data_IF_694428077345
#
_entry.id   IF_694428077345
#
_cell.length_a   1.000
_cell.length_b   1.000
_cell.length_c   1.000
_cell.angle_alpha   90.00
_cell.angle_beta   90.00
_cell.angle_gamma   90.00
#
_symmetry.space_group_name_H-M   'P 1'
#
loop_
_entity.id
_entity.type
_entity.pdbx_description
1 polymer ?
#
# COMPACT_ATOMS: atom_id res chain seq x y z
N UNK A 1 -8.72 -7.45 18.22
CA UNK A 1 -7.43 -8.27 18.29
C UNK A 1 -7.19 -9.15 16.80
N UNK A 2 -6.41 -9.43 16.19
CA UNK A 2 -6.21 -9.69 14.85
C UNK A 2 -6.50 -11.57 15.56
N UNK A 3 -6.86 -12.08 14.38
CA UNK A 3 -7.38 -13.48 14.83
C UNK A 3 -7.43 -14.18 13.26
N UNK A 4 -6.35 -15.59 13.50
CA UNK A 4 -6.09 -16.35 12.44
C UNK A 4 -7.25 -17.92 12.57
N UNK A 5 -7.25 -18.28 11.21
CA UNK A 5 -7.18 -19.00 10.88
C UNK A 5 -6.96 -19.98 9.83
N UNK A 6 -6.80 -21.47 9.67
CA UNK A 6 -6.05 -22.10 8.41
C UNK A 6 -6.18 -23.25 8.90
N UNK A 7 -6.77 -24.14 7.26
CA UNK A 7 -6.89 -25.19 7.22
C UNK A 7 -5.98 -26.08 5.94
N UNK A 8 -5.33 -26.75 6.16
CA UNK A 8 -4.75 -27.62 5.76
C UNK A 8 -4.91 -29.29 5.22
N UNK A 9 -4.97 -29.53 4.20
CA UNK A 9 -4.92 -30.81 3.61
C UNK A 9 -3.84 -31.15 2.18
N UNK A 10 -3.82 -33.28 2.81
CA UNK A 10 -2.69 -33.01 2.12
C UNK A 10 -2.60 -34.62 1.88
N UNK A 11 -2.08 -35.35 0.70
CA UNK A 11 -2.43 -36.58 0.14
C UNK A 11 -0.76 -36.77 -0.29
N UNK A 12 -0.23 -38.23 0.12
CA UNK A 12 0.71 -39.23 -0.26
C UNK A 12 0.77 -40.11 -1.16
N UNK A 13 1.16 -40.04 -2.45
CA UNK A 13 1.24 -41.87 -3.05
C UNK A 13 2.54 -42.16 -3.43
N UNK A 14 2.39 -43.30 -2.84
CA UNK A 14 3.62 -44.06 -2.82
C UNK A 14 3.81 -45.15 -4.18
N UNK A 15 4.14 -45.24 -5.20
CA UNK A 15 4.07 -45.93 -6.05
C UNK A 15 5.42 -46.62 -6.68
N UNK A 16 5.49 -47.84 -7.59
CA UNK A 16 6.28 -48.98 -8.20
C UNK A 16 7.55 -49.05 -6.56
N UNK A 17 7.53 -49.56 -5.76
CA UNK A 17 8.16 -50.13 -4.92
C UNK A 17 8.72 -48.49 -4.43
N UNK A 18 8.21 -47.66 -4.61
CA UNK A 18 9.06 -46.27 -4.06
C UNK A 18 9.58 -45.91 -4.82
N UNK A 19 9.56 -46.00 -6.06
CA UNK A 19 10.40 -45.57 -7.14
C UNK A 19 9.91 -44.01 -7.49
N UNK A 20 8.67 -43.77 -7.24
CA UNK A 20 7.75 -42.81 -7.09
C UNK A 20 7.10 -42.40 -6.01
N UNK A 21 7.51 -41.29 -5.38
CA UNK A 21 6.79 -40.61 -4.66
C UNK A 21 5.90 -39.14 -4.97
N UNK A 22 5.00 -38.82 -4.91
CA UNK A 22 4.00 -38.02 -4.97
C UNK A 22 3.51 -37.37 -3.40
N UNK A 23 3.73 -36.19 -3.69
CA UNK A 23 2.55 -35.21 -2.40
C UNK A 23 2.31 -33.92 -3.03
N UNK A 24 1.02 -33.93 -2.91
CA UNK A 24 0.02 -32.65 -2.65
C UNK A 24 -0.60 -32.21 -1.50
N UNK A 25 -0.50 -30.84 -1.56
CA UNK A 25 -0.85 -30.21 -0.43
C UNK A 25 -1.55 -28.99 -0.60
N UNK A 26 -2.48 -28.74 0.01
CA UNK A 26 -3.50 -27.10 -0.14
C UNK A 26 -3.73 -26.68 0.72
N UNK A 27 -3.49 -25.79 1.00
CA UNK A 27 -4.01 -25.10 2.64
C UNK A 27 -4.52 -23.36 1.88
N UNK A 28 -5.12 -22.92 3.09
CA UNK A 28 -6.00 -21.90 3.43
C UNK A 28 -5.99 -21.38 4.52
N UNK A 29 -5.18 -19.81 4.37
CA UNK A 29 -4.88 -19.23 5.84
C UNK A 29 -5.83 -18.00 5.98
N UNK A 30 -6.39 -17.30 6.69
CA UNK A 30 -7.59 -16.27 7.11
C UNK A 30 -6.95 -15.37 8.04
N UNK A 31 -6.11 -13.91 7.75
CA UNK A 31 -5.82 -13.28 9.22
C UNK A 31 -6.97 -12.20 8.71
N UNK A 32 -7.88 -11.97 10.15
CA UNK A 32 -9.29 -11.46 10.38
C UNK A 32 -8.29 -10.35 10.96
N UNK A 33 -8.89 -9.13 11.02
CA UNK A 33 -8.50 -8.09 11.63
C UNK A 33 -6.81 -7.27 11.98
N UNK A 34 -6.41 -7.77 10.28
CA UNK A 34 -4.87 -7.83 10.79
C UNK A 34 -4.18 -5.43 10.61
N UNK A 35 -3.41 -5.23 10.88
CA UNK A 35 -3.43 -4.41 10.78
C UNK A 35 -3.12 -3.47 9.61
N UNK A 36 -3.94 -2.79 8.63
CA UNK A 36 -3.59 -1.94 7.50
C UNK A 36 -2.57 -1.16 7.60
N UNK A 37 -2.19 -1.08 6.50
CA UNK A 37 -0.61 0.17 5.91
C UNK A 37 -1.38 1.40 5.57
N UNK A 38 -2.90 1.32 5.56
CA UNK A 38 -3.47 2.67 5.57
C UNK A 38 -3.57 3.61 6.74
N UNK A 39 -2.78 2.87 7.83
CA UNK A 39 -2.86 3.81 9.35
C UNK A 39 -2.43 5.17 8.80
N UNK A 40 -1.36 5.46 7.97
CA UNK A 40 -0.93 6.84 7.68
C UNK A 40 -1.82 7.66 6.59
N UNK A 41 -2.22 7.36 5.77
CA UNK A 41 -3.60 8.01 4.94
C UNK A 41 -4.62 8.51 6.88
N UNK A 42 -5.32 7.46 6.91
CA UNK A 42 -6.16 7.16 8.00
C UNK A 42 -5.57 8.89 9.04
N UNK A 43 -4.29 8.85 9.79
CA UNK A 43 -4.19 9.82 10.23
C UNK A 43 -3.44 11.21 9.57
N UNK A 44 -3.58 11.17 8.66
CA UNK A 44 -3.08 12.19 7.49
C UNK A 44 -4.67 12.80 7.47
N UNK A 45 -5.70 12.17 6.94
CA UNK A 45 -6.78 12.72 7.16
C UNK A 45 -7.57 13.00 8.26
N UNK A 46 -7.71 12.89 9.02
CA UNK A 46 -7.92 13.11 10.21
C UNK A 46 -7.21 14.43 10.96
N UNK A 47 -5.97 14.19 10.51
CA UNK A 47 -5.05 15.89 10.92
C UNK A 47 -5.36 16.91 9.88
N UNK A 48 -6.20 16.77 8.73
CA UNK A 48 -6.65 17.62 7.46
C UNK A 48 -7.82 18.23 8.39
N UNK A 49 -8.39 17.27 8.62
CA UNK A 49 -9.87 17.55 9.60
C UNK A 49 -10.00 17.96 10.37
N UNK A 50 -8.78 18.14 11.44
CA UNK A 50 -8.56 18.78 12.41
C UNK A 50 -8.11 19.97 12.43
N UNK A 51 -6.70 20.37 11.07
CA UNK A 51 -6.23 21.36 10.79
C UNK A 51 -7.39 22.35 10.30
N UNK A 52 -8.04 21.78 9.06
CA UNK A 52 -9.71 22.60 9.34
C UNK A 52 -10.66 23.20 9.92
N UNK A 53 -11.15 22.07 10.69
CA UNK A 53 -12.08 22.35 11.91
C UNK A 53 -11.39 23.49 12.96
N UNK A 54 -10.06 23.41 13.24
CA UNK A 54 -9.31 24.16 14.06
C UNK A 54 -9.34 25.77 14.00
N UNK A 55 -8.89 25.65 12.43
CA UNK A 55 -8.84 26.75 11.64
C UNK A 55 -10.58 27.45 11.55
N UNK A 56 -11.41 27.00 11.05
CA UNK A 56 -12.86 27.52 10.95
C UNK A 56 -13.48 27.61 12.21
N UNK A 57 -13.06 26.72 13.00
CA UNK A 57 -13.48 27.53 14.53
C UNK A 57 -12.82 28.54 15.13
N UNK A 58 -11.40 28.70 15.42
CA UNK A 58 -10.96 29.54 15.36
C UNK A 58 -10.62 31.18 14.95
N UNK A 59 -10.80 30.73 13.58
CA UNK A 59 -11.15 32.21 12.87
C UNK A 59 -12.42 32.61 12.37
N UNK A 60 -13.28 31.65 12.32
CA UNK A 60 -14.64 32.28 11.95
C UNK A 60 -15.33 32.31 13.27
N UNK A 61 -15.11 32.42 14.85
CA UNK A 61 -15.16 32.52 16.05
C UNK A 61 -15.29 34.08 16.14
N UNK A 62 -14.53 34.75 15.43
CA UNK A 62 -14.03 36.19 15.67
C UNK A 62 -15.35 37.05 15.04
N UNK A 63 -16.12 36.23 14.25
CA UNK A 63 -16.90 36.73 13.15
C UNK A 63 -18.25 36.14 13.57
N UNK A 64 -17.98 34.90 14.18
CA UNK A 64 -19.82 34.27 14.53
C UNK A 64 -19.26 33.45 15.95
N UNK A 65 -19.58 34.41 17.44
CA UNK A 65 -19.11 33.50 18.24
C UNK A 65 -20.22 32.89 18.71
N UNK A 66 -21.79 32.76 18.29
CA UNK A 66 -22.53 32.44 18.22
C UNK A 66 -22.64 31.01 17.54
N UNK A 67 -22.07 30.71 16.87
CA UNK A 67 -22.20 29.67 15.64
C UNK A 67 -23.49 29.93 14.91
N UNK A 68 -24.14 30.57 14.53
CA UNK A 68 -25.63 30.70 13.74
C UNK A 68 -25.39 30.84 12.32
N UNK A 69 -24.24 30.95 11.84
CA UNK A 69 -23.86 30.64 10.46
C UNK A 69 -23.97 32.43 9.81
N UNK A 70 -24.38 33.44 10.82
CA UNK A 70 -24.03 34.73 10.17
C UNK A 70 -23.15 36.14 11.04
N UNK A 71 -22.73 37.17 10.68
CA UNK A 71 -21.48 37.46 11.22
C UNK A 71 -22.24 38.29 12.43
N UNK A 72 -21.41 38.15 13.62
CA UNK A 72 -22.45 38.57 14.35
C UNK A 72 -22.13 40.37 14.67
N UNK A 73 -22.90 40.95 15.39
CA UNK A 73 -23.24 42.40 15.39
C UNK A 73 -21.85 43.01 16.17
N UNK A 74 -21.38 42.78 16.66
CA UNK A 74 -19.81 43.18 17.26
C UNK A 74 -18.59 43.28 16.31
N UNK A 75 -18.58 42.46 14.91
CA UNK A 75 -18.11 42.36 14.18
C UNK A 75 -18.64 43.32 12.86
N UNK A 76 -19.95 43.66 12.85
CA UNK A 76 -20.76 44.85 12.06
C UNK A 76 -20.32 45.90 12.15
N UNK A 77 -20.20 46.06 13.88
CA UNK A 77 -19.93 47.28 14.71
C UNK A 77 -17.92 47.90 14.15
N UNK A 78 -17.43 46.59 14.27
CA UNK A 78 -16.35 46.86 14.18
C UNK A 78 -15.98 47.65 12.12
N UNK A 79 -16.45 46.24 11.57
CA UNK A 79 -16.52 47.42 10.38
C UNK A 79 -17.00 48.98 10.22
N UNK A 80 -18.16 49.00 10.87
CA UNK A 80 -19.01 50.50 10.47
C UNK A 80 -18.24 51.49 11.34
N UNK A 81 -17.36 51.01 11.86
CA UNK A 81 -16.21 52.30 13.20
C UNK A 81 -15.67 52.91 12.12
N UNK A 82 -15.78 54.59 12.41
CA UNK A 82 -14.14 55.12 11.28
C UNK A 82 -12.87 54.85 11.36
N UNK A 83 -12.70 54.73 10.27
CA UNK A 83 -11.07 54.82 10.55
C UNK A 83 -10.12 55.82 11.16
N UNK A 84 -8.90 55.53 10.55
CA UNK A 84 -7.99 56.65 11.00
C UNK A 84 -7.89 57.98 10.83
N UNK A 85 -8.76 58.57 10.37
CA UNK A 85 -9.71 59.43 9.98
C UNK A 85 -11.00 59.66 9.81
N UNK A 86 -11.41 59.23 10.81
CA UNK A 86 -12.84 59.33 11.24
C UNK A 86 -14.01 59.55 11.05
N UNK A 87 -14.14 59.08 9.30
CA UNK A 87 -15.02 58.49 8.45
C UNK A 87 -15.30 57.32 8.23
N UNK A 88 -16.72 56.74 8.87
CA UNK A 88 -17.20 55.38 8.15
C UNK A 88 -16.74 54.95 6.99
N UNK A 89 -16.56 53.96 6.54
CA UNK A 89 -16.63 53.17 5.26
C UNK A 89 -17.87 53.22 4.99
N UNK A 90 -18.96 52.96 5.41
CA UNK A 90 -20.30 52.94 5.17
C UNK A 90 -21.36 54.34 5.48
N UNK A 91 -22.19 54.79 4.57
CA UNK A 91 -22.96 55.75 5.30
C UNK A 91 -23.86 55.39 5.73
N UNK A 92 -23.90 55.93 7.01
CA UNK A 92 -24.99 55.76 8.36
C UNK A 92 -26.81 55.68 8.54
N UNK A 93 -26.98 56.92 6.65
CA UNK A 93 -28.06 56.58 5.94
C UNK A 93 -28.44 55.96 5.53
N UNK A 94 -27.62 55.55 3.93
CA UNK A 94 -27.99 54.29 3.06
C UNK A 94 -27.57 53.09 3.84
N UNK A 95 -26.36 52.83 4.73
CA UNK A 95 -26.19 51.22 4.78
C UNK A 95 -25.38 50.80 3.91
N UNK A 96 -24.96 51.96 2.86
CA UNK A 96 -24.31 51.70 2.15
C UNK A 96 -22.69 51.85 1.58
N UNK A 97 -21.89 51.40 0.97
CA UNK A 97 -20.43 51.93 0.76
C UNK A 97 -20.40 52.91 -0.27
N UNK A 98 -18.79 53.75 -0.81
CA UNK A 98 -18.63 54.40 -1.98
C UNK A 98 -19.24 53.51 -2.76
N UNK A 99 -18.59 52.01 -3.27
CA UNK A 99 -19.57 50.77 -4.24
C UNK A 99 -20.39 50.98 -4.64
N UNK A 100 -21.39 51.30 -3.42
CA UNK A 100 -23.17 51.14 -3.29
C UNK A 100 -23.02 49.78 -2.83
N UNK A 101 -22.61 49.22 -2.46
CA UNK A 101 -22.46 47.93 -1.59
C UNK A 101 -23.00 47.54 -0.23
N UNK A 102 -24.08 47.11 0.29
CA UNK A 102 -24.36 46.60 2.27
C UNK A 102 -23.06 46.10 2.57
N UNK A 103 -23.07 46.13 3.55
CA UNK A 103 -22.06 45.62 4.09
C UNK A 103 -22.19 44.29 4.36
N UNK A 104 -23.00 43.34 3.91
CA UNK A 104 -23.10 41.77 3.36
C UNK A 104 -22.38 41.22 1.97
N UNK A 105 -23.09 42.68 1.48
CA UNK A 105 -22.16 42.63 -0.19
C UNK A 105 -20.43 42.93 0.02
N UNK A 106 -20.18 43.87 0.56
CA UNK A 106 -18.82 44.02 1.14
C UNK A 106 -18.20 43.41 1.40
N UNK A 107 -18.39 42.38 2.63
CA UNK A 107 -17.92 41.26 3.22
C UNK A 107 -17.68 40.37 2.28
N UNK A 108 -18.67 40.07 2.04
CA UNK A 108 -18.80 38.65 0.08
C UNK A 108 -17.52 38.92 -0.74
N UNK A 109 -17.47 40.12 -0.80
CA UNK A 109 -16.93 40.97 -1.96
C UNK A 109 -15.24 41.10 -1.49
N UNK A 110 -14.95 41.64 -0.51
CA UNK A 110 -13.90 41.75 -0.05
C UNK A 110 -12.95 40.41 0.81
N UNK A 111 -14.15 39.37 1.32
CA UNK A 111 -13.40 38.29 2.36
C UNK A 111 -14.19 36.77 1.89
N UNK A 112 -14.72 36.50 0.28
CA UNK A 112 -15.13 35.28 0.00
C UNK A 112 -15.13 34.02 0.55
N UNK A 113 -14.24 34.34 1.21
CA UNK A 113 -14.13 32.31 1.77
C UNK A 113 -14.68 32.56 3.48
N UNK A 114 -14.46 33.88 4.21
CA UNK A 114 -15.23 34.24 5.21
C UNK A 114 -16.97 33.52 4.89
N UNK A 115 -17.92 33.92 4.40
CA UNK A 115 -19.57 34.38 4.14
C UNK A 115 -19.81 32.52 3.62
N UNK A 116 -18.71 31.87 2.78
CA UNK A 116 -18.42 30.24 2.58
C UNK A 116 -17.94 29.91 3.81
N UNK A 117 -17.08 30.09 4.14
CA UNK A 117 -16.38 29.60 5.75
C UNK A 117 -18.22 29.30 6.68
N UNK A 118 -18.43 30.48 6.82
CA UNK A 118 -19.59 30.29 7.82
C UNK A 118 -21.10 29.23 7.26
N UNK A 119 -21.02 29.53 5.79
CA UNK A 119 -21.95 28.19 5.51
C UNK A 119 -21.65 26.87 5.39
N UNK A 120 -20.87 26.56 5.15
CA UNK A 120 -19.86 25.62 5.52
C UNK A 120 -19.72 24.75 6.50
N UNK A 121 -19.77 25.87 7.34
CA UNK A 121 -19.16 25.56 9.47
C UNK A 121 -20.77 25.44 9.45
N UNK A 122 -22.26 25.79 9.01
CA UNK A 122 -23.83 25.47 9.70
C UNK A 122 -23.63 23.90 9.10
N UNK A 123 -23.44 23.52 8.01
CA UNK A 123 -23.63 22.59 7.41
C UNK A 123 -22.60 21.18 7.98
N UNK A 124 -22.03 21.52 7.69
CA UNK A 124 -20.63 20.53 8.30
C UNK A 124 -20.00 20.34 9.68
N UNK A 125 -20.64 21.34 10.96
CA UNK A 125 -20.47 21.06 12.20
C UNK A 125 -21.69 19.86 12.68
N UNK A 126 -22.86 19.90 12.21
CA UNK A 126 -23.45 18.90 12.91
C UNK A 126 -23.21 17.06 12.21
N UNK A 127 -22.74 16.88 11.22
CA UNK A 127 -22.47 15.93 10.62
C UNK A 127 -20.90 15.27 11.39
N UNK A 128 -20.08 16.06 11.79
CA UNK A 128 -19.22 16.08 12.30
C UNK A 128 -19.24 15.67 13.73
N UNK A 129 -19.92 16.33 14.72
CA UNK A 129 -20.25 15.91 15.82
C UNK A 129 -21.07 14.70 16.04
N UNK A 130 -21.50 13.74 15.08
CA UNK A 130 -22.10 12.22 15.52
C UNK A 130 -20.60 11.44 15.00
N UNK A 131 -20.46 11.70 13.55
CA UNK A 131 -19.13 10.49 13.00
C UNK A 131 -17.95 10.97 13.92
N UNK A 132 -17.34 11.88 14.02
CA UNK A 132 -16.18 12.27 14.57
C UNK A 132 -16.15 12.27 16.04
N UNK A 133 -16.96 12.57 16.95
CA UNK A 133 -17.40 12.04 18.36
C UNK A 133 -17.30 10.85 19.01
N UNK A 134 -18.03 9.83 17.90
CA UNK A 134 -17.79 8.56 18.13
C UNK A 134 -16.36 7.94 17.41
N UNK A 135 -15.83 8.25 16.77
CA UNK A 135 -14.77 8.52 16.00
C UNK A 135 -13.30 8.69 17.10
N UNK A 136 -13.16 9.77 17.20
CA UNK A 136 -12.01 10.34 17.78
C UNK A 136 -12.14 11.09 19.27
N UNK A 137 -13.72 10.82 19.63
CA UNK A 137 -13.52 11.75 20.94
C UNK A 137 -13.50 13.33 20.64
N UNK A 138 -13.92 13.77 19.53
CA UNK A 138 -13.99 15.20 19.05
C UNK A 138 -15.42 15.93 20.05
N UNK A 139 -14.46 17.35 20.76
CA UNK A 139 -15.15 17.89 21.55
C UNK A 139 -15.02 19.66 20.94
N UNK A 140 -16.16 20.26 20.67
CA UNK A 140 -16.36 21.52 20.78
C UNK A 140 -16.34 22.04 21.56
N UNK A 141 -14.79 22.68 22.20
CA UNK A 141 -15.31 23.14 23.32
C UNK A 141 -16.50 24.87 23.82
N UNK A 142 -16.95 25.37 24.56
CA UNK A 142 -17.82 26.44 24.34
C UNK A 142 -16.76 27.58 24.09
N UNK A 143 -15.69 27.74 24.15
CA UNK A 143 -14.72 28.78 23.43
C UNK A 143 -14.65 28.96 22.33
N UNK A 144 -15.40 28.16 21.75
CA UNK A 144 -15.19 27.51 20.26
C UNK A 144 -13.73 26.76 20.00
N UNK A 145 -13.19 26.30 20.64
CA UNK A 145 -11.84 25.73 20.46
C UNK A 145 -11.76 24.11 20.43
N UNK A 146 -11.68 24.01 19.66
CA UNK A 146 -11.55 22.11 19.09
C UNK A 146 -10.64 21.48 19.52
N UNK A 147 -11.06 20.17 20.53
CA UNK A 147 -10.27 19.74 21.34
C UNK A 147 -10.44 17.86 21.23
N UNK A 148 -9.44 17.77 20.43
CA UNK A 148 -8.99 16.15 20.39
C UNK A 148 -8.54 15.25 21.47
N UNK A 149 -8.81 14.19 22.09
CA UNK A 149 -8.87 13.57 22.51
C UNK A 149 -7.83 12.25 21.78
N UNK A 150 -6.44 12.00 21.71
CA UNK A 150 -5.85 11.26 20.85
C UNK A 150 -5.62 10.17 21.91
N UNK A 151 -5.75 9.10 21.52
CA UNK A 151 -5.95 7.90 21.99
C UNK A 151 -4.47 7.22 21.35
N UNK A 152 -3.64 8.02 21.21
CA UNK A 152 -2.23 6.89 20.56
C UNK A 152 -2.77 7.05 18.80
N UNK A 153 -1.64 6.51 17.99
CA UNK A 153 -1.86 6.11 16.83
C UNK A 153 -3.18 5.13 16.43
N UNK A 154 -3.97 6.02 16.07
CA UNK A 154 -5.55 5.31 15.16
C UNK A 154 -4.53 4.24 13.88
N UNK A 155 -5.42 3.01 14.36
CA UNK A 155 -5.03 1.65 13.01
C UNK A 155 -6.21 1.21 12.57
N UNK A 156 -6.33 1.35 11.56
CA UNK A 156 -7.66 0.64 10.68
C UNK A 156 -6.86 -0.83 10.79
N UNK A 157 -7.86 -1.60 10.06
CA UNK A 157 -7.77 -3.38 9.71
C UNK A 157 -8.18 -3.60 8.45
N UNK A 158 -7.56 -4.79 8.18
CA UNK A 158 -7.67 -5.40 7.30
C UNK A 158 -7.96 -7.06 7.48
N UNK A 159 -8.41 -7.78 6.07
CA UNK A 159 -8.35 -9.11 6.30
C UNK A 159 -7.49 -9.35 5.38
N UNK A 160 -6.96 -10.62 5.54
CA UNK A 160 -5.94 -10.80 4.61
C UNK A 160 -6.37 -12.67 4.26
N UNK A 161 -6.33 -13.14 2.69
CA UNK A 161 -6.90 -14.43 2.51
C UNK A 161 -6.09 -15.29 1.93
N UNK A 162 -4.85 -15.45 2.74
CA UNK A 162 -4.18 -16.52 1.84
C UNK A 162 -4.13 -17.74 1.24
N UNK A 163 -4.44 -18.42 0.22
CA UNK A 163 -4.49 -19.96 -0.40
C UNK A 163 -3.32 -20.18 -1.29
N UNK A 164 -3.24 -21.22 -1.68
CA UNK A 164 -2.64 -22.58 -2.82
C UNK A 164 -2.28 -23.92 -2.49
N UNK A 165 -1.29 -24.39 -3.29
CA UNK A 165 -1.25 -25.32 -3.35
C UNK A 165 0.25 -25.82 -3.83
N UNK A 166 0.88 -26.97 -3.15
CA UNK A 166 2.37 -27.34 -2.84
C UNK A 166 1.75 -29.01 -3.29
N UNK A 167 2.93 -29.15 -4.62
CA UNK A 167 3.35 -30.20 -4.88
C UNK A 167 4.80 -30.87 -5.09
N UNK A 168 4.82 -31.77 -4.66
CA UNK A 168 6.42 -32.42 -4.85
C UNK A 168 6.03 -33.83 -5.38
N UNK A 169 7.44 -34.39 -6.51
CA UNK A 169 7.27 -35.37 -7.26
C UNK A 169 8.77 -35.71 -7.12
N UNK A 170 8.97 -36.96 -6.62
CA UNK A 170 10.30 -37.26 -6.35
C UNK A 170 10.49 -38.89 -7.15
N UNK A 171 11.22 -38.85 -8.15
CA UNK A 171 11.43 -40.27 -8.62
C UNK A 171 12.65 -40.78 -8.85
N UNK A 172 12.76 -42.25 -8.50
CA UNK A 172 13.82 -42.78 -9.11
C UNK A 172 13.68 -43.67 -9.61
N UNK A 173 14.02 -43.61 -10.94
CA UNK A 173 13.87 -44.37 -12.46
C UNK A 173 14.90 -45.43 -12.33
N UNK A 174 16.29 -45.02 -11.43
CA UNK A 174 16.84 -46.17 -11.38
C UNK A 174 17.46 -45.95 -10.08
N UNK A 175 18.47 -46.86 -9.38
CA UNK A 175 19.57 -46.89 -8.18
C UNK A 175 20.23 -45.73 -8.14
N UNK A 176 20.59 -45.54 -9.34
CA UNK A 176 21.54 -43.96 -10.15
C UNK A 176 21.18 -42.93 -9.97
N UNK A 177 19.86 -42.60 -10.36
CA UNK A 177 19.25 -41.37 -10.86
C UNK A 177 17.95 -41.10 -10.12
N UNK A 178 18.20 -39.66 -9.76
CA UNK A 178 16.96 -39.13 -8.73
C UNK A 178 16.71 -37.91 -9.38
N UNK A 179 14.88 -37.70 -9.97
CA UNK A 179 15.08 -36.32 -10.19
C UNK A 179 13.93 -35.80 -8.87
N UNK A 180 13.83 -34.83 -8.64
CA UNK A 180 13.13 -34.28 -7.58
C UNK A 180 12.17 -32.76 -8.70
N UNK A 181 10.84 -32.71 -8.46
CA UNK A 181 10.03 -32.22 -8.86
C UNK A 181 9.42 -31.11 -7.61
N UNK A 182 9.33 -29.91 -7.35
CA UNK A 182 7.94 -29.35 -6.81
C UNK A 182 7.70 -27.97 -7.42
N UNK A 183 6.13 -27.46 -7.67
CA UNK A 183 5.62 -26.83 -7.77
C UNK A 183 5.19 -26.26 -6.75
N UNK A 184 4.59 -24.76 -6.61
CA UNK A 184 4.33 -23.98 -5.54
C UNK A 184 2.98 -23.03 -6.20
N UNK A 185 1.78 -22.87 -6.12
CA UNK A 185 0.77 -22.02 -6.41
C UNK A 185 0.76 -21.30 -5.10
N UNK A 186 1.08 -20.06 -4.91
CA UNK A 186 0.00 -18.93 -3.80
C UNK A 186 -0.77 -17.90 -4.69
N UNK A 187 -1.84 -17.31 -3.57
CA UNK A 187 -1.89 -16.22 -3.89
C UNK A 187 -2.41 -15.70 -2.15
N UNK A 188 -2.49 -14.63 -2.13
CA UNK A 188 -3.03 -13.78 -1.11
C UNK A 188 -3.52 -12.31 -1.28
N UNK A 189 -5.11 -12.05 -1.14
CA UNK A 189 -6.07 -11.54 -1.40
C UNK A 189 -6.01 -10.47 -0.25
N UNK A 190 -6.00 -9.33 -0.17
CA UNK A 190 -6.23 -8.37 1.37
C UNK A 190 -7.90 -8.40 0.96
N UNK A 191 -8.42 -8.17 2.00
CA UNK A 191 -10.19 -7.76 2.04
C UNK A 191 -10.63 -6.95 2.98
N UNK A 192 -11.63 -6.30 3.22
CA UNK A 192 -12.13 -5.88 4.14
C UNK A 192 -11.36 -4.82 4.56
N UNK A 193 -10.42 -4.26 3.59
CA UNK A 193 -9.07 -2.85 3.61
C UNK A 193 -9.95 -1.28 4.19
N UNK A 194 -9.35 -1.52 5.58
CA UNK A 194 -10.18 0.04 6.27
C UNK A 194 -11.20 0.37 6.29
N UNK A 195 -11.53 -0.35 6.91
CA UNK A 195 -13.34 -0.16 6.66
C UNK A 195 -14.07 0.83 7.57
N UNK A 196 -13.51 1.33 8.75
CA UNK A 196 -13.19 2.97 9.25
C UNK A 196 -12.84 3.82 8.35
N UNK A 197 -11.68 3.79 7.46
CA UNK A 197 -11.35 5.24 6.71
C UNK A 197 -12.21 5.00 5.62
N UNK A 198 -12.59 3.68 5.09
CA UNK A 198 -13.66 3.60 4.12
C UNK A 198 -14.99 4.72 4.52
N UNK A 199 -15.48 4.39 5.56
CA UNK A 199 -16.66 5.27 5.75
C UNK A 199 -16.42 6.62 6.09
N UNK A 200 -15.57 6.96 6.89
CA UNK A 200 -14.98 8.67 6.89
C UNK A 200 -14.94 9.02 5.42
N UNK A 201 -13.71 8.17 4.26
CA UNK A 201 -13.97 8.97 3.04
C UNK A 201 -15.12 8.97 2.10
N UNK A 202 -15.65 7.79 2.44
CA UNK A 202 -17.19 7.84 1.79
C UNK A 202 -18.06 8.65 1.44
N UNK A 203 -18.40 8.45 2.82
CA UNK A 203 -19.50 8.97 4.06
C UNK A 203 -19.46 10.68 3.85
N UNK A 204 -18.57 10.87 4.72
CA UNK A 204 -18.49 12.55 4.91
C UNK A 204 -17.45 13.08 4.33
N UNK A 205 -15.73 12.47 4.00
CA UNK A 205 -14.67 13.20 3.28
C UNK A 205 -15.01 13.84 2.09
N UNK A 206 -15.28 12.44 1.22
CA UNK A 206 -15.48 12.93 -0.45
C UNK A 206 -17.07 13.91 -0.79
N UNK A 207 -17.98 13.71 0.05
CA UNK A 207 -19.07 14.89 -0.15
C UNK A 207 -18.87 16.05 -0.02
N UNK A 208 -18.58 16.26 1.21
CA UNK A 208 -18.00 17.32 2.14
C UNK A 208 -17.01 18.26 0.91
N UNK A 209 -16.15 17.58 0.60
CA UNK A 209 -14.64 18.33 -0.09
C UNK A 209 -15.26 18.35 -1.15
N UNK A 210 -16.35 17.84 -2.14
CA UNK A 210 -16.64 17.92 -3.19
C UNK A 210 -17.44 19.02 -3.19
N UNK A 211 -18.31 19.38 -2.17
CA UNK A 211 -19.09 20.73 -2.29
C UNK A 211 -18.47 22.27 -2.13
N UNK A 212 -17.42 21.65 -0.86
CA UNK A 212 -16.71 22.96 -0.26
C UNK A 212 -14.70 23.39 -0.64
N UNK A 213 -14.28 22.35 -1.39
CA UNK A 213 -13.13 22.12 -1.47
C UNK A 213 -12.50 22.81 -2.17
N UNK A 214 -13.43 23.70 -3.08
CA UNK A 214 -13.10 24.96 -4.18
C UNK A 214 -13.21 26.07 -3.00
N UNK A 215 -13.14 26.46 -2.38
CA UNK A 215 -13.02 27.33 -1.53
C UNK A 215 -11.66 27.65 -1.00
N UNK A 216 -11.20 28.68 -0.85
CA UNK A 216 -9.86 28.86 -0.92
C UNK A 216 -10.11 29.02 0.62
N UNK A 217 -9.71 28.69 1.67
CA UNK A 217 -9.92 28.90 3.37
C UNK A 217 -8.45 29.74 3.54
N UNK A 218 -7.49 29.75 2.62
CA UNK A 218 -6.26 30.63 3.03
C UNK A 218 -6.58 32.01 2.87
N UNK A 219 -7.50 32.64 1.80
CA UNK A 219 -7.84 34.15 2.06
C UNK A 219 -9.43 34.35 2.76
N UNK A 220 -9.69 34.92 3.91
CA UNK A 220 -8.35 35.81 4.40
C UNK A 220 -7.73 35.27 5.89
N UNK A 221 -8.04 33.74 5.93
CA UNK A 221 -7.68 33.13 7.25
C UNK A 221 -6.17 33.42 7.10
N UNK A 222 -5.19 33.22 6.32
CA UNK A 222 -3.86 33.89 6.00
C UNK A 222 -3.15 32.33 6.26
N UNK A 223 -2.27 32.43 5.10
CA UNK A 223 -0.73 32.07 4.78
C UNK A 223 -0.40 30.60 6.05
N UNK A 224 -0.40 29.70 5.48
CA UNK A 224 0.11 28.81 5.73
C UNK A 224 0.65 27.80 4.31
N UNK A 225 1.26 28.20 3.38
CA UNK A 225 2.34 27.68 2.76
C UNK A 225 1.24 27.34 1.25
N UNK A 226 0.55 28.13 0.36
CA UNK A 226 -0.53 28.40 -0.67
C UNK A 226 -1.36 26.97 -0.88
N UNK A 227 -1.46 25.84 -0.15
CA UNK A 227 -1.88 25.21 -0.07
C UNK A 227 -3.31 25.13 -0.05
N UNK A 228 -3.92 25.12 -0.75
CA UNK A 228 -5.53 24.86 -0.89
C UNK A 228 -5.66 24.03 -0.61
N UNK A 229 -6.67 23.45 0.17
CA UNK A 229 -7.63 22.22 0.59
C UNK A 229 -8.29 21.53 -0.25
N UNK A 230 -8.20 22.19 -1.44
CA UNK A 230 -8.11 21.03 -2.47
C UNK A 230 -7.45 20.23 -2.90
N UNK A 231 -6.13 20.75 -2.85
CA UNK A 231 -4.50 19.57 -3.13
C UNK A 231 -5.07 18.47 -1.84
N UNK A 232 -4.36 19.24 -0.90
CA UNK A 232 -4.72 18.39 -0.02
C UNK A 232 -5.67 17.40 0.05
N UNK A 233 -7.23 17.28 -0.53
CA UNK A 233 -8.19 16.53 -0.66
C UNK A 233 -7.60 15.21 -1.69
N UNK A 234 -7.20 16.07 -3.10
CA UNK A 234 -7.11 14.63 -3.73
C UNK A 234 -6.04 13.99 -3.68
N UNK A 235 -4.75 14.53 -3.08
CA UNK A 235 -3.90 13.55 -2.32
C UNK A 235 -4.51 12.02 -1.31
N UNK A 236 -5.34 12.77 -0.20
CA UNK A 236 -5.93 11.83 0.61
C UNK A 236 -6.36 11.10 -0.10
N UNK A 237 -7.57 11.29 -1.22
CA UNK A 237 -8.36 10.31 -1.88
C UNK A 237 -7.38 9.49 -2.99
N UNK A 238 -6.64 10.34 -3.72
CA UNK A 238 -5.80 9.15 -4.08
C UNK A 238 -5.26 8.37 -3.65
N UNK A 239 -4.65 8.43 -2.14
CA UNK A 239 -3.62 7.42 -1.47
C UNK A 239 -5.14 6.33 -0.88
N UNK A 240 -6.24 6.88 -0.25
CA UNK A 240 -6.88 5.89 -0.04
C UNK A 240 -7.41 4.90 -1.28
N UNK A 241 -7.96 6.07 -2.50
CA UNK A 241 -8.64 4.76 -3.49
C UNK A 241 -7.22 3.92 -4.42
N UNK A 242 -6.51 4.38 -3.97
CA UNK A 242 -5.11 3.52 -4.51
C UNK A 242 -5.10 2.37 -3.84
N UNK A 243 -4.99 2.18 -2.64
CA UNK A 243 -4.85 1.14 -1.83
C UNK A 243 -6.06 0.39 -1.49
N UNK A 244 -7.09 1.07 -1.69
CA UNK A 244 -8.73 0.20 -1.91
C UNK A 244 -8.95 -0.36 -3.41
N UNK A 245 -8.38 0.14 -4.73
CA UNK A 245 -8.14 -0.37 -5.71
C UNK A 245 -7.80 -1.77 -5.60
N UNK A 246 -6.64 -1.98 -4.70
CA UNK A 246 -6.44 -3.41 -4.55
C UNK A 246 -6.80 -4.39 -3.57
N UNK A 247 -7.99 -3.93 -3.10
CA UNK A 247 -8.69 -5.10 -2.50
C UNK A 247 -9.84 -6.08 -3.09
N UNK A 248 -9.37 -7.37 -2.90
CA UNK A 248 -10.11 -8.52 -3.54
C UNK A 248 -8.98 -8.67 -4.71
N UNK A 249 -8.17 -8.08 -5.01
CA UNK A 249 -7.05 -8.58 -6.08
C UNK A 249 -5.68 -9.10 -5.51
N UNK A 250 -5.08 -9.99 -6.28
CA UNK A 250 -3.97 -11.02 -5.71
C UNK A 250 -2.70 -9.56 -5.39
N UNK A 251 -2.13 -9.86 -3.96
CA UNK A 251 -1.39 -8.48 -3.60
C UNK A 251 -0.12 -8.16 -4.65
N UNK A 252 0.36 -7.00 -4.79
CA UNK A 252 1.35 -6.62 -5.77
C UNK A 252 2.86 -7.43 -5.16
N UNK A 253 3.33 -7.44 -6.63
CA UNK A 253 4.87 -7.99 -6.43
C UNK A 253 4.72 -9.27 -5.47
N UNK A 254 4.09 -10.02 -5.59
CA UNK A 254 3.72 -12.00 -5.36
C UNK A 254 3.60 -12.06 -6.74
N UNK A 255 4.63 -13.33 -7.13
CA UNK A 255 4.72 -14.26 -7.60
C UNK A 255 3.78 -15.70 -7.16
N UNK A 256 2.77 -15.67 -8.42
CA UNK A 256 1.73 -16.82 -8.28
C UNK A 256 2.29 -18.10 -8.29
N UNK A 257 3.23 -18.43 -9.14
CA UNK A 257 3.60 -19.81 -9.16
C UNK A 257 5.20 -20.11 -9.28
N UNK A 258 5.77 -20.79 -8.63
CA UNK A 258 7.07 -21.62 -8.55
C UNK A 258 7.23 -22.76 -9.13
N UNK A 259 8.49 -22.92 -9.68
CA UNK A 259 8.72 -24.39 -10.05
C UNK A 259 9.86 -25.22 -9.94
N UNK A 260 10.42 -26.18 -9.35
CA UNK A 260 11.60 -26.33 -9.05
C UNK A 260 12.07 -27.59 -9.52
N UNK A 261 13.00 -27.91 -10.08
CA UNK A 261 12.98 -29.46 -10.96
C UNK A 261 14.90 -29.59 -10.78
N UNK A 262 14.88 -30.44 -10.16
CA UNK A 262 16.68 -30.85 -9.75
C UNK A 262 16.52 -32.27 -10.46
N UNK A 263 17.94 -32.58 -10.60
CA UNK A 263 18.31 -33.98 -11.18
C UNK A 263 19.14 -34.27 -10.55
N UNK A 264 19.78 -35.71 -10.85
CA UNK A 264 20.99 -36.26 -10.04
C UNK A 264 21.24 -37.55 -10.36
N UNK A 265 22.72 -37.47 -11.38
CA UNK A 265 22.99 -39.09 -11.87
C UNK A 265 24.09 -39.62 -10.97
N UNK A 266 24.14 -40.52 -10.88
CA UNK A 266 25.59 -41.03 -9.64
C UNK A 266 26.18 -42.47 -10.77
N UNK A 267 27.32 -42.21 -11.77
CA UNK A 267 27.63 -43.58 -11.92
C UNK A 267 28.73 -44.26 -10.64
N UNK A 268 28.02 -45.63 -10.62
CA UNK A 268 28.73 -46.65 -9.20
C UNK A 268 29.21 -47.79 -10.02
N UNK A 269 29.14 -47.80 -11.49
CA UNK A 269 29.78 -48.56 -12.27
C UNK A 269 30.90 -48.40 -13.74
N UNK A 270 31.69 -48.75 -14.00
CA UNK A 270 32.50 -48.63 -15.03
C UNK A 270 33.80 -47.85 -14.94
N UNK A 271 33.58 -47.12 -15.76
CA UNK A 271 35.48 -46.46 -16.13
C UNK A 271 34.92 -44.95 -15.49
N UNK A 272 33.40 -44.81 -14.71
CA UNK A 272 33.09 -43.17 -14.77
C UNK A 272 32.80 -43.28 -13.02
N UNK A 273 33.03 -44.59 -12.25
CA UNK A 273 32.49 -45.07 -10.91
C UNK A 273 33.07 -43.84 -10.32
N UNK A 274 31.78 -43.61 -9.40
CA UNK A 274 31.93 -42.37 -8.41
C UNK A 274 32.09 -40.97 -8.85
N UNK A 275 31.80 -41.19 -9.94
CA UNK A 275 31.37 -39.09 -10.92
C UNK A 275 29.79 -39.11 -10.58
N UNK A 276 29.36 -38.11 -10.03
CA UNK A 276 27.96 -37.74 -10.06
C UNK A 276 27.95 -36.34 -10.91
N UNK A 277 26.98 -36.17 -11.50
CA UNK A 277 26.30 -35.19 -12.61
C UNK A 277 24.76 -34.63 -11.98
N UNK A 278 24.53 -33.77 -11.71
CA UNK A 278 23.39 -32.51 -10.89
C UNK A 278 23.43 -31.83 -11.68
N UNK A 279 22.13 -31.24 -11.83
CA UNK A 279 21.27 -29.54 -12.37
C UNK A 279 20.08 -29.66 -11.76
N UNK A 280 19.84 -28.12 -11.37
CA UNK A 280 18.42 -27.87 -10.98
C UNK A 280 18.19 -26.74 -12.38
N UNK A 281 17.16 -26.83 -12.14
CA UNK A 281 16.47 -25.37 -13.01
C UNK A 281 15.18 -24.56 -11.68
N UNK A 282 15.36 -23.44 -11.52
CA UNK A 282 14.13 -22.52 -11.10
C UNK A 282 13.36 -21.65 -11.70
N UNK A 283 11.99 -21.91 -11.69
CA UNK A 283 11.37 -20.74 -12.14
C UNK A 283 10.68 -20.12 -11.71
N UNK A 284 10.51 -18.79 -11.44
CA UNK A 284 9.49 -18.17 -10.93
C UNK A 284 8.47 -16.98 -12.03
N UNK A 285 7.18 -17.17 -11.79
CA UNK A 285 6.39 -16.03 -12.53
C UNK A 285 6.26 -14.62 -12.75
N UNK A 286 5.72 -14.38 -13.46
CA UNK A 286 5.56 -12.96 -13.81
C UNK A 286 4.76 -12.29 -12.58
N UNK A 287 4.70 -10.95 -12.06
CA UNK A 287 3.89 -10.02 -10.89
C UNK A 287 3.57 -9.26 -10.93
N UNK A 288 2.75 -8.68 -10.77
CA UNK A 288 2.06 -7.33 -10.62
C UNK A 288 3.14 -6.07 -10.49
N UNK A 289 3.88 -5.08 -11.40
CA UNK A 289 4.96 -4.81 -10.94
C UNK A 289 4.29 -3.18 -10.64
N UNK A 290 3.69 -2.60 -11.13
CA UNK A 290 2.91 -1.70 -11.74
C UNK A 290 1.73 -1.26 -11.77
N UNK A 291 0.92 -0.13 -12.32
CA UNK A 291 -0.19 0.15 -12.39
C UNK A 291 -0.50 1.38 -13.58
N UNK A 292 -0.74 1.44 -15.14
CA UNK A 292 -0.75 2.10 -15.35
C UNK A 292 -2.25 3.32 -14.71
N UNK A 293 -2.06 4.80 -15.14
CA UNK A 293 -3.62 5.18 -14.82
C UNK A 293 -4.38 5.41 -15.60
N UNK A 294 -5.79 5.74 -15.18
CA UNK A 294 -6.90 5.26 -15.67
C UNK A 294 -7.79 7.12 -15.01
N UNK A 295 -8.50 7.42 -15.82
CA UNK A 295 -9.44 8.71 -15.18
C UNK A 295 -10.99 8.15 -14.43
N UNK A 296 -10.78 8.48 -13.38
CA UNK A 296 -12.25 7.83 -12.94
C UNK A 296 -13.16 9.08 -12.91
N UNK A 297 -14.07 8.97 -13.75
CA UNK A 297 -14.84 10.16 -13.95
C UNK A 297 -15.47 10.89 -12.90
N UNK A 298 -16.15 10.19 -12.49
CA UNK A 298 -17.15 9.41 -11.60
C UNK A 298 -16.70 10.46 -10.23
N UNK A 299 -15.43 10.11 -9.93
CA UNK A 299 -14.27 10.49 -8.56
C UNK A 299 -13.57 12.12 -9.01
N UNK A 300 -13.42 12.02 -10.35
CA UNK A 300 -12.90 13.60 -10.70
C UNK A 300 -11.14 13.43 -10.66
N UNK A 301 -10.92 12.12 -10.45
CA UNK A 301 -9.64 11.32 -10.09
C UNK A 301 -8.72 10.75 -11.18
N UNK A 302 -7.80 10.82 -11.14
CA UNK A 302 -6.59 9.79 -11.90
C UNK A 302 -5.93 8.75 -10.87
N UNK A 303 -6.41 7.78 -10.88
CA UNK A 303 -6.22 6.69 -10.22
C UNK A 303 -5.63 5.15 -10.62
N UNK A 304 -4.70 4.47 -10.04
CA UNK A 304 -4.09 3.06 -10.81
C UNK A 304 -5.40 2.42 -11.44
N UNK A 305 -4.71 1.86 -12.76
CA UNK A 305 -5.71 0.81 -13.09
C UNK A 305 -5.22 -0.28 -12.63
N UNK A 306 -6.03 -0.93 -11.39
CA UNK A 306 -5.64 -2.14 -10.78
C UNK A 306 -6.18 -3.49 -11.51
N UNK A 307 -6.60 -3.41 -12.60
CA UNK A 307 -7.50 -4.24 -13.50
C UNK A 307 -6.13 -5.11 -14.68
N UNK A 308 -5.64 -3.77 -14.94
CA UNK A 308 -4.37 -3.79 -15.77
C UNK A 308 -2.86 -3.81 -15.52
N UNK A 309 -2.62 -4.37 -14.79
CA UNK A 309 -1.24 -4.29 -14.14
C UNK A 309 -0.20 -4.76 -15.18
N UNK A 310 1.06 -4.03 -15.12
CA UNK A 310 2.44 -3.71 -15.49
C UNK A 310 2.76 -4.88 -15.10
N UNK A 311 3.58 -6.13 -15.78
CA UNK A 311 4.10 -7.20 -15.07
C UNK A 311 5.56 -7.13 -15.35
N UNK A 312 6.10 -7.37 -13.83
CA UNK A 312 7.84 -7.83 -14.12
C UNK A 312 7.95 -8.92 -14.64
N UNK A 313 9.13 -9.18 -15.37
CA UNK A 313 8.91 -10.34 -15.96
C UNK A 313 9.54 -12.03 -15.17
N UNK A 314 9.02 -13.02 -15.72
CA UNK A 314 9.27 -13.85 -15.10
C UNK A 314 11.02 -14.19 -15.26
N UNK A 315 11.60 -15.20 -14.02
CA UNK A 315 12.84 -15.37 -13.90
C UNK A 315 12.93 -16.85 -13.86
N UNK A 316 13.88 -17.29 -14.77
CA UNK A 316 14.49 -18.42 -14.33
C UNK A 316 16.35 -18.49 -14.46
N UNK A 317 16.36 -19.38 -13.29
CA UNK A 317 17.43 -20.08 -13.26
C UNK A 317 18.55 -20.84 -13.00
N UNK A 318 19.54 -21.51 -13.57
CA UNK A 318 20.33 -22.75 -13.77
C UNK A 318 21.08 -22.83 -13.11
N UNK A 319 21.02 -24.30 -12.54
CA UNK A 319 22.73 -24.67 -11.81
C UNK A 319 22.91 -25.83 -11.80
N UNK A 320 24.11 -26.47 -11.65
CA UNK A 320 24.49 -27.21 -11.76
C UNK A 320 25.93 -27.86 -11.18
N UNK A 321 26.67 -28.70 -10.98
CA UNK A 321 26.98 -29.55 -9.86
C UNK A 321 27.62 -30.75 -10.60
N UNK A 322 28.96 -31.14 -10.53
CA UNK A 322 29.70 -32.06 -10.40
C UNK A 322 30.57 -32.50 -9.26
N UNK A 323 30.29 -34.24 -9.14
CA UNK A 323 30.95 -34.55 -7.48
C UNK A 323 31.47 -35.21 -8.39
N UNK A 324 32.94 -35.84 -7.71
CA UNK A 324 33.35 -37.14 -7.55
C UNK A 324 34.07 -37.95 -6.38
N UNK A 325 34.01 -38.93 -5.79
CA UNK A 325 33.97 -39.53 -4.65
C UNK A 325 35.07 -41.22 -4.89
N UNK A 326 36.01 -40.86 -4.33
CA UNK A 326 36.88 -42.13 -4.50
C UNK A 326 37.57 -42.23 -3.34
N UNK A 327 37.74 -43.56 -2.76
CA UNK A 327 38.60 -44.14 -1.28
C UNK A 327 40.03 -43.59 -2.24
N UNK A 328 40.88 -43.09 -0.99
CA UNK A 328 41.80 -43.70 -1.18
C UNK A 328 42.67 -44.13 -0.60
N UNK A 329 43.73 -45.18 -0.59
CA UNK A 329 44.11 -46.01 0.31
C UNK A 329 45.61 -45.29 0.64
N UNK A 330 45.69 -44.51 1.59
CA UNK A 330 46.24 -43.45 2.03
C UNK A 330 45.78 -43.68 3.74
N UNK A 331 46.79 -43.32 4.99
CA UNK A 331 46.23 -42.60 6.22
C UNK A 331 45.34 -43.52 6.69
N UNK A 332 45.27 -45.46 6.19
CA UNK A 332 43.94 -46.27 6.67
C UNK A 332 42.96 -46.07 5.97
N UNK A 333 42.70 -46.03 4.81
CA UNK A 333 41.43 -45.33 3.78
C UNK A 333 40.70 -44.49 4.07
N UNK A 334 41.01 -43.23 3.19
CA UNK A 334 40.02 -42.12 3.39
C UNK A 334 39.16 -42.10 2.58
N UNK A 335 38.24 -41.46 2.78
CA UNK A 335 36.88 -41.43 1.33
C UNK A 335 36.85 -40.01 1.35
N UNK A 336 37.47 -39.71 0.10
CA UNK A 336 37.70 -38.45 -0.74
C UNK A 336 36.75 -38.53 -1.41
N UNK A 337 35.55 -36.81 -1.37
CA UNK A 337 34.96 -36.21 -2.17
C UNK A 337 35.10 -34.91 -2.59
N UNK A 338 35.04 -34.82 -4.16
CA UNK A 338 35.47 -33.60 -4.69
C UNK A 338 34.02 -33.08 -5.23
N UNK A 339 33.33 -31.73 -4.91
CA UNK A 339 32.65 -31.09 -5.72
C UNK A 339 32.52 -29.87 -5.87
N UNK A 340 32.35 -29.32 -7.53
CA UNK A 340 32.40 -28.38 -8.30
C UNK A 340 31.03 -27.96 -8.50
N UNK A 341 30.18 -26.78 -7.77
CA UNK A 341 28.70 -26.09 -7.75
C UNK A 341 28.68 -25.06 -8.19
N UNK A 342 27.93 -25.07 -9.55
CA UNK A 342 27.53 -23.74 -10.00
C UNK A 342 26.20 -23.20 -10.08
N UNK A 343 26.30 -21.93 -9.71
CA UNK A 343 24.50 -21.38 -9.66
C UNK A 343 24.60 -20.20 -10.75
N UNK A 344 23.09 -19.75 -11.18
CA UNK A 344 22.94 -18.67 -11.37
C UNK A 344 23.66 -18.74 -13.11
N UNK A 345 23.64 -20.10 -13.41
CA UNK A 345 24.29 -19.78 -14.58
C UNK A 345 24.12 -19.09 -16.16
N UNK A 346 22.84 -18.85 -15.92
CA UNK A 346 22.26 -17.72 -16.83
C UNK A 346 23.04 -16.49 -16.72
N UNK A 347 23.20 -15.84 -15.81
CA UNK A 347 24.00 -14.86 -15.59
C UNK A 347 25.58 -14.50 -15.89
N UNK A 348 26.43 -15.71 -16.34
CA UNK A 348 27.76 -15.53 -16.04
C UNK A 348 28.20 -13.81 -16.29
N UNK A 349 27.38 -13.51 -17.43
CA UNK A 349 27.81 -11.95 -18.17
C UNK A 349 27.94 -11.07 -16.72
N UNK A 350 27.34 -11.32 -15.39
CA UNK A 350 26.86 -10.48 -14.31
C UNK A 350 26.44 -9.22 -14.74
N UNK A 351 25.52 -8.88 -16.00
CA UNK A 351 25.08 -7.75 -16.39
C UNK A 351 23.52 -8.15 -16.36
N UNK A 352 22.35 -8.71 -15.43
CA UNK A 352 21.72 -9.45 -15.34
C UNK A 352 20.71 -8.27 -14.59
N UNK A 353 20.14 -7.58 -15.39
CA UNK A 353 18.53 -6.66 -14.70
C UNK A 353 17.54 -7.14 -14.32
N UNK A 354 16.90 -7.10 -12.99
CA UNK A 354 15.47 -7.29 -12.69
C UNK A 354 15.09 -6.09 -12.03
N UNK A 355 13.75 -5.38 -13.00
CA UNK A 355 13.02 -4.40 -12.86
C UNK A 355 11.77 -5.32 -11.56
N UNK A 356 12.04 -4.51 -10.75
CA UNK A 356 11.53 -4.92 -9.45
C UNK A 356 9.97 -3.67 -9.15
N UNK A 357 10.04 -2.61 -9.82
CA UNK A 357 8.57 -1.73 -10.14
C UNK A 357 8.22 -1.04 -11.57
N UNK A 358 7.14 -0.59 -11.63
CA UNK A 358 7.12 -0.24 -13.03
C UNK A 358 6.46 1.17 -13.17
N UNK A 359 6.92 1.97 -13.18
CA UNK A 359 5.92 3.14 -13.19
C UNK A 359 4.55 3.37 -14.28
N UNK A 360 3.91 4.26 -14.04
CA UNK A 360 2.06 4.77 -14.52
C UNK A 360 2.58 4.25 -16.49
N UNK A 361 3.42 4.54 -16.83
CA UNK A 361 4.43 4.89 -18.05
C UNK A 361 4.24 3.55 -18.68
N UNK A 362 4.59 2.90 -18.16
CA UNK A 362 5.22 1.01 -18.60
C UNK A 362 7.14 0.63 -18.44
N UNK A 363 7.94 2.43 -17.72
CA UNK A 363 9.16 2.17 -17.79
C UNK A 363 9.80 1.51 -16.44
N UNK A 364 10.62 1.20 -16.36
CA UNK A 364 11.20 1.01 -15.42
C UNK A 364 11.27 1.56 -14.01
N UNK A 365 10.56 1.92 -12.64
CA UNK A 365 10.82 2.51 -12.09
C UNK A 365 12.11 2.40 -10.85
N UNK A 366 12.37 1.00 -10.47
CA UNK A 366 13.17 0.14 -9.75
C UNK A 366 13.34 -0.63 -10.45
N UNK A 367 14.90 -1.14 -10.09
CA UNK A 367 15.44 -2.27 -10.68
C UNK A 367 16.71 -2.50 -9.69
N UNK A 368 17.08 -4.03 -9.56
CA UNK A 368 17.89 -4.67 -9.28
C UNK A 368 19.31 -5.47 -10.03
N UNK A 369 20.30 -5.73 -9.42
CA UNK A 369 21.18 -6.78 -10.12
C UNK A 369 20.62 -7.94 -9.80
N UNK A 370 20.95 -9.00 -10.23
CA UNK A 370 20.73 -10.40 -10.44
C UNK A 370 21.61 -11.37 -9.82
N UNK A 371 21.93 -11.87 -8.98
CA UNK A 371 22.79 -13.08 -8.78
C UNK A 371 23.90 -13.32 -9.66
N UNK A 372 25.04 -12.98 -9.64
CA UNK A 372 25.87 -13.22 -10.65
C UNK A 372 26.08 -14.99 -10.44
N UNK A 373 26.08 -15.63 -11.86
CA UNK A 373 27.12 -16.75 -11.83
C UNK A 373 28.26 -17.10 -10.47
N UNK A 374 28.05 -18.25 -10.01
CA UNK A 374 28.62 -18.64 -9.12
C UNK A 374 29.27 -19.44 -8.90
N UNK A 375 30.45 -20.13 -8.77
CA UNK A 375 31.32 -21.41 -8.69
C UNK A 375 32.36 -21.81 -7.53
N UNK A 376 31.77 -22.84 -6.94
CA UNK A 376 32.78 -23.28 -5.94
C UNK A 376 33.11 -24.58 -5.69
N UNK A 377 34.52 -24.75 -5.43
CA UNK A 377 35.15 -26.11 -5.27
C UNK A 377 35.33 -26.96 -3.76
N UNK A 378 34.46 -27.78 -3.63
CA UNK A 378 33.90 -28.16 -2.26
C UNK A 378 34.95 -29.66 -2.17
N UNK A 379 35.99 -29.71 -1.11
CA UNK A 379 36.90 -31.53 -1.04
C UNK A 379 36.59 -31.44 0.36
N UNK A 380 36.02 -32.73 0.20
CA UNK A 380 36.47 -33.38 1.87
C UNK A 380 36.70 -34.73 2.33
N UNK A 381 37.24 -34.79 2.79
CA UNK A 381 38.05 -35.47 3.84
C UNK A 381 37.43 -36.56 4.73
N UNK A 382 37.01 -38.09 5.24
CA UNK A 382 37.06 -38.76 5.58
C UNK A 382 37.03 -39.68 6.16
N UNK A 383 38.00 -39.51 7.80
CA UNK A 383 38.54 -40.81 7.98
C UNK A 383 38.07 -42.19 8.89
#
# INVERSE_FOLDING_TARGET
>A
APRGESQDWGISFYMMENKVTARLNWYSAKLLNATSPVSNVYNQVNSDLFNWFGRLNRDLMRYDANSDGQLDQEYIDELLAPDGDGVSPFDPGSGLNDEGLTIDQAVAQLFPGITAGLAARADVEPMLTDALKVAYNYRLLATGASQTQWAGAITDTQDIDASGFEGEIILNPTRNWRIAFNAARQETVLTNVAPRLGKLVEDFWAPHMAAYGHLDWSAPLQEVNGDTLGINRNQRLLDYFAIKGNEGKPNPEQREWRFNLITNYTFRDGGLKGLSIGGAVRYQDEFAGGYPLINDVDRGLVLPDTDNPWFGKRTMSFDATIGYRRKLDILGGVDWRMQINMRNLQNVRNDGIEVTRIQPDGTAARARFSAPAQYWLTNTFSF
#
